data_IF_908576050703
#
_entry.id   IF_908576050703
#
_cell.length_a   1.000
_cell.length_b   1.000
_cell.length_c   1.000
_cell.angle_alpha   90.00
_cell.angle_beta   90.00
_cell.angle_gamma   90.00
#
_symmetry.space_group_name_H-M   'P 1'
#
loop_
_entity.id
_entity.type
_entity.pdbx_description
1 polymer ?
#
# COMPACT_ATOMS: atom_id res chain seq x y z
N UNK A 1 31.74 -13.08 14.89
CA UNK A 1 30.72 -13.42 14.04
C UNK A 1 29.04 -13.48 14.16
N UNK A 2 28.63 -13.71 15.34
CA UNK A 2 26.97 -14.03 15.44
C UNK A 2 26.76 -12.58 15.79
N UNK A 3 26.71 -11.29 16.26
CA UNK A 3 26.49 -10.27 16.38
C UNK A 3 26.19 -9.59 14.97
N UNK A 4 27.35 -9.86 14.02
CA UNK A 4 26.94 -9.49 12.46
C UNK A 4 25.53 -10.18 11.81
N UNK A 5 25.10 -11.54 12.06
CA UNK A 5 24.01 -11.79 11.57
C UNK A 5 23.20 -11.68 11.89
N UNK A 6 23.06 -11.09 13.81
CA UNK A 6 22.01 -10.78 14.19
C UNK A 6 21.83 -9.30 13.75
N UNK A 7 22.29 -8.62 13.58
CA UNK A 7 22.39 -7.15 13.06
C UNK A 7 21.70 -6.94 11.29
N UNK A 8 22.40 -8.05 10.43
CA UNK A 8 22.13 -8.29 9.69
C UNK A 8 20.38 -8.63 9.30
N UNK A 9 19.75 -10.09 10.84
CA UNK A 9 18.87 -10.24 10.80
C UNK A 9 17.60 -9.29 10.97
N UNK A 10 18.18 -8.16 11.64
CA UNK A 10 17.38 -7.03 12.10
C UNK A 10 17.49 -5.69 11.23
N UNK A 11 17.67 -5.73 10.04
CA UNK A 11 18.00 -5.10 9.38
C UNK A 11 17.30 -5.35 7.94
N UNK A 12 16.68 -6.42 8.00
CA UNK A 12 16.18 -7.12 7.04
C UNK A 12 14.43 -6.39 6.99
N UNK A 13 13.79 -6.64 8.04
CA UNK A 13 12.49 -5.91 7.36
C UNK A 13 12.33 -4.62 7.72
N UNK A 14 13.59 -4.05 7.65
CA UNK A 14 13.42 -2.85 7.60
C UNK A 14 13.16 -2.00 6.27
N UNK A 15 13.77 -2.71 5.11
CA UNK A 15 14.19 -2.44 3.86
C UNK A 15 12.36 -2.76 3.06
N UNK A 16 11.55 -3.78 4.02
CA UNK A 16 10.20 -4.42 3.31
C UNK A 16 9.25 -3.54 3.38
N UNK A 17 9.41 -2.03 3.91
CA UNK A 17 8.52 -1.09 4.32
C UNK A 17 8.11 -0.37 2.64
N UNK A 18 7.29 -1.22 1.81
CA UNK A 18 6.98 -1.03 0.32
C UNK A 18 6.04 0.80 0.80
N UNK A 19 6.10 1.56 -0.08
CA UNK A 19 5.51 2.90 0.12
C UNK A 19 4.02 2.44 -0.49
N UNK A 20 3.31 2.78 -0.26
CA UNK A 20 1.88 2.42 -0.57
C UNK A 20 1.51 3.78 -1.92
N UNK A 21 2.06 4.57 -1.29
CA UNK A 21 1.71 5.69 -2.30
C UNK A 21 3.34 6.24 -2.86
N UNK A 22 3.65 6.06 -3.96
CA UNK A 22 5.08 7.01 -4.75
C UNK A 22 4.74 8.23 -5.85
N UNK A 23 5.44 8.87 -5.79
CA UNK A 23 5.13 10.45 -6.45
C UNK A 23 6.18 9.60 -8.09
N UNK A 24 5.29 9.71 -9.08
CA UNK A 24 4.87 9.75 -10.26
C UNK A 24 6.16 10.65 -11.07
N UNK A 25 5.61 11.21 -12.26
CA UNK A 25 6.08 12.44 -12.82
C UNK A 25 5.77 13.62 -11.99
N UNK A 26 6.27 14.63 -11.65
CA UNK A 26 5.70 16.07 -10.74
C UNK A 26 6.60 17.31 -11.05
N UNK A 27 6.29 17.99 -10.38
CA UNK A 27 6.91 19.23 -10.39
C UNK A 27 5.98 19.99 -8.90
N UNK A 28 7.02 20.24 -7.87
CA UNK A 28 6.70 20.57 -6.48
C UNK A 28 7.65 22.00 -6.12
N UNK A 29 7.36 22.62 -5.24
CA UNK A 29 7.89 23.84 -4.69
C UNK A 29 7.18 24.13 -3.35
N UNK A 30 8.17 24.55 -2.78
CA UNK A 30 8.62 24.54 -1.17
C UNK A 30 9.27 26.10 -0.76
N UNK A 31 8.35 27.01 -0.70
CA UNK A 31 8.92 28.91 -0.33
C UNK A 31 8.73 28.49 0.78
N UNK A 32 9.68 28.60 1.71
CA UNK A 32 10.20 29.30 3.09
C UNK A 32 10.35 30.55 3.42
N UNK A 33 9.54 31.44 4.44
CA UNK A 33 10.21 32.77 5.02
C UNK A 33 10.51 32.97 5.88
N UNK A 34 11.12 33.68 6.36
CA UNK A 34 12.19 33.96 7.56
C UNK A 34 11.18 34.30 9.10
N UNK A 35 9.53 34.97 8.55
CA UNK A 35 8.98 34.69 9.53
C UNK A 35 8.52 33.09 10.04
N UNK A 36 8.70 31.81 9.42
CA UNK A 36 8.39 30.36 9.69
C UNK A 36 6.86 30.21 8.97
N UNK A 37 6.77 31.35 7.82
CA UNK A 37 5.62 30.60 7.10
C UNK A 37 6.00 30.13 5.83
N UNK A 38 5.08 29.00 4.88
CA UNK A 38 5.70 28.33 3.84
C UNK A 38 4.51 28.40 2.99
N UNK A 39 4.68 28.11 1.56
CA UNK A 39 3.91 27.95 0.29
C UNK A 39 4.20 26.47 -0.03
N UNK A 40 3.30 25.29 -0.08
CA UNK A 40 3.73 23.82 -0.47
C UNK A 40 3.34 23.95 -1.76
N UNK A 41 3.66 23.94 -2.74
CA UNK A 41 3.05 23.34 -4.29
C UNK A 41 3.35 21.83 -4.44
N UNK A 42 2.12 21.19 -4.88
CA UNK A 42 2.64 19.82 -6.03
C UNK A 42 1.91 19.95 -6.96
N UNK A 43 2.41 19.64 -8.12
CA UNK A 43 1.64 18.88 -9.28
C UNK A 43 2.04 17.96 -9.86
N UNK A 44 1.31 17.19 -10.36
CA UNK A 44 1.63 16.20 -11.10
C UNK A 44 0.98 14.45 -10.78
N UNK A 45 1.74 13.33 -11.05
CA UNK A 45 1.44 12.12 -10.37
C UNK A 45 1.64 11.63 -9.24
N UNK A 46 0.77 10.45 -8.78
CA UNK A 46 0.79 9.90 -7.19
C UNK A 46 0.77 8.65 -7.64
N UNK A 47 1.41 7.71 -7.23
CA UNK A 47 1.50 6.33 -7.80
C UNK A 47 0.85 5.44 -6.95
N UNK A 48 -0.03 4.72 -7.20
CA UNK A 48 -0.49 3.76 -6.35
C UNK A 48 0.14 1.96 -5.94
N UNK A 49 0.68 2.01 -5.23
CA UNK A 49 1.81 0.67 -5.56
C UNK A 49 0.33 -0.77 -5.21
N UNK A 50 0.72 -1.77 -6.23
CA UNK A 50 0.06 -2.52 -5.76
C UNK A 50 0.91 -3.78 -4.45
N UNK A 51 -0.18 -3.59 -3.80
CA UNK A 51 1.04 -4.31 -2.32
C UNK A 51 -0.28 -5.95 -2.32
N UNK A 52 -0.98 -6.26 -3.21
CA UNK A 52 -1.31 -7.67 -3.17
C UNK A 52 -0.11 -8.70 -3.49
N UNK A 53 -0.56 -9.62 -2.75
CA UNK A 53 0.38 -10.49 -3.45
C UNK A 53 0.08 -11.21 -4.96
N UNK A 54 1.55 -11.79 -5.54
CA UNK A 54 1.26 -12.18 -6.70
C UNK A 54 0.06 -13.03 -6.49
N UNK A 55 -1.38 -13.18 -7.65
CA UNK A 55 -1.64 -14.58 -7.91
C UNK A 55 -0.94 -16.18 -7.26
N UNK A 56 -1.21 -16.81 -6.34
CA UNK A 56 -0.60 -18.21 -6.19
C UNK A 56 -0.90 -18.39 -7.73
N UNK A 57 -0.14 -19.25 -8.15
CA UNK A 57 -0.23 -20.55 -9.10
C UNK A 57 -0.79 -21.74 -8.17
N UNK A 58 -1.56 -22.74 -9.09
CA UNK A 58 -1.95 -24.10 -8.46
C UNK A 58 -0.80 -24.88 -8.56
N UNK A 59 -0.41 -25.79 -7.24
CA UNK A 59 0.68 -26.50 -7.46
C UNK A 59 0.20 -27.93 -7.00
N UNK A 60 -0.09 -28.74 -7.66
CA UNK A 60 -0.63 -29.83 -6.90
C UNK A 60 0.59 -30.95 -6.02
N UNK A 61 -0.20 -30.86 -4.71
CA UNK A 61 0.54 -31.82 -3.45
C UNK A 61 0.43 -33.15 -3.97
N UNK A 62 1.70 -34.13 -3.06
CA UNK A 62 1.96 -35.25 -3.32
C UNK A 62 0.80 -36.10 -2.95
N UNK A 63 0.32 -37.04 -3.84
CA UNK A 63 -0.33 -38.07 -3.58
C UNK A 63 0.23 -39.39 -2.70
N UNK A 64 -0.29 -40.06 -1.54
CA UNK A 64 0.49 -40.83 -1.19
C UNK A 64 -0.57 -42.31 -1.06
N UNK A 65 -0.29 -43.53 -1.13
CA UNK A 65 -0.75 -44.78 -0.92
C UNK A 65 -1.25 -44.76 0.70
N UNK A 66 -2.29 -45.21 0.76
CA UNK A 66 -3.13 -45.36 2.16
C UNK A 66 -2.01 -46.95 2.60
N UNK A 67 -2.05 -47.60 1.50
CA UNK A 67 -1.36 -48.69 2.16
C UNK A 67 -0.42 -49.00 2.11
N UNK A 68 0.86 -48.71 1.94
CA UNK A 68 2.62 -48.57 2.07
C UNK A 68 2.91 -47.10 2.25
N UNK A 69 2.14 -45.47 2.59
CA UNK A 69 2.48 -44.65 2.60
C UNK A 69 3.65 -43.75 1.41
N UNK A 70 3.66 -45.00 0.29
CA UNK A 70 4.61 -44.36 -1.15
C UNK A 70 4.16 -43.65 -1.89
N UNK A 71 5.22 -42.49 -2.38
CA UNK A 71 4.46 -41.48 -3.16
C UNK A 71 4.05 -42.05 -4.85
N UNK A 72 2.98 -41.65 -4.88
CA UNK A 72 2.00 -42.03 -6.20
C UNK A 72 1.07 -40.84 -7.35
N UNK A 73 1.46 -41.05 -8.05
CA UNK A 73 0.61 -40.41 -9.02
C UNK A 73 -0.24 -40.13 -8.45
N UNK A 74 -1.58 -38.88 -8.82
CA UNK A 74 -2.82 -38.56 -7.62
C UNK A 74 -3.44 -39.01 -9.00
N UNK A 75 -4.73 -38.91 -8.35
CA UNK A 75 -6.00 -39.59 -8.96
C UNK A 75 -6.79 -38.36 -9.85
N UNK A 76 -7.62 -38.13 -10.76
CA UNK A 76 -8.24 -36.92 -11.24
C UNK A 76 -8.32 -36.34 -10.23
N UNK A 77 -9.65 -37.50 -9.42
CA UNK A 77 -10.68 -36.77 -8.41
C UNK A 77 -9.80 -36.25 -7.27
N UNK A 78 -8.72 -36.71 -6.82
CA UNK A 78 -7.65 -36.06 -5.62
C UNK A 78 -7.19 -34.55 -5.93
N UNK A 79 -6.84 -34.31 -7.49
CA UNK A 79 -5.95 -33.24 -8.08
C UNK A 79 -7.63 -32.00 -8.65
N UNK A 80 -8.54 -32.73 -8.44
CA UNK A 80 -9.78 -32.21 -8.58
C UNK A 80 -9.96 -31.33 -7.37
N UNK A 81 -10.09 -32.17 -6.17
CA UNK A 81 -10.35 -31.82 -4.93
C UNK A 81 -9.00 -30.56 -4.23
N UNK A 82 -8.20 -31.29 -4.37
CA UNK A 82 -6.83 -30.09 -4.25
C UNK A 82 -7.06 -28.56 -4.58
N UNK A 83 -7.64 -28.17 -6.07
CA UNK A 83 -7.97 -27.35 -6.58
C UNK A 83 -8.81 -26.82 -6.20
N UNK A 84 -10.08 -27.10 -5.88
CA UNK A 84 -11.18 -26.91 -5.29
C UNK A 84 -10.65 -26.23 -4.14
N UNK A 85 -9.89 -26.79 -2.78
CA UNK A 85 -9.71 -26.58 -1.76
C UNK A 85 -8.90 -24.99 -1.92
N UNK A 86 -7.91 -25.11 -2.68
CA UNK A 86 -6.87 -24.58 -3.18
C UNK A 86 -7.86 -22.73 -3.39
N UNK A 87 -8.55 -23.14 -4.56
CA UNK A 87 -9.50 -22.02 -5.25
C UNK A 87 -10.13 -21.76 -3.49
N UNK A 88 -11.15 -22.02 -2.52
CA UNK A 88 -11.41 -21.80 -1.52
C UNK A 88 -10.66 -20.87 -0.45
N UNK A 89 -9.28 -21.58 -0.29
CA UNK A 89 -8.66 -20.55 0.08
C UNK A 89 -8.11 -19.39 -0.16
N UNK A 90 -8.21 -19.30 -1.41
CA UNK A 90 -7.59 -17.80 -2.17
C UNK A 90 -9.00 -16.85 -2.04
N UNK A 91 -10.08 -17.64 -2.21
CA UNK A 91 -11.50 -16.49 -1.81
C UNK A 91 -11.53 -16.02 -0.03
N UNK A 92 -10.92 -17.63 0.56
CA UNK A 92 -10.85 -16.84 2.29
C UNK A 92 -9.91 -15.76 2.57
N UNK A 93 -8.59 -15.78 1.83
CA UNK A 93 -7.65 -14.89 1.94
C UNK A 93 -7.70 -13.54 1.47
N UNK A 94 -8.48 -13.65 0.20
CA UNK A 94 -9.07 -12.45 -0.08
C UNK A 94 -9.98 -11.45 0.45
N UNK A 95 -10.66 -12.49 1.27
CA UNK A 95 -12.14 -11.75 2.38
C UNK A 95 -11.16 -11.48 3.69
N UNK A 96 -10.19 -12.15 3.90
CA UNK A 96 -9.53 -12.17 5.43
C UNK A 96 -8.68 -10.24 5.10
N UNK A 97 -8.13 -10.46 4.00
CA UNK A 97 -7.47 -8.98 3.78
C UNK A 97 -8.10 -7.81 3.58
N UNK A 98 -9.80 -8.34 2.77
CA UNK A 98 -10.67 -6.77 2.63
C UNK A 98 -11.11 -6.68 4.75
N UNK A 99 -11.00 -7.63 5.24
CA UNK A 99 -11.73 -7.69 6.30
C UNK A 99 -10.22 -6.99 7.58
N UNK A 100 -8.81 -7.22 7.55
CA UNK A 100 -8.38 -6.85 8.25
C UNK A 100 -7.26 -5.09 7.77
N UNK A 101 -7.99 -4.98 6.75
CA UNK A 101 -7.61 -3.65 5.99
C UNK A 101 -8.73 -2.71 6.27
N UNK A 102 -9.76 -3.31 6.34
CA UNK A 102 -10.76 -2.33 7.24
C UNK A 102 -10.61 -2.52 9.17
N UNK A 103 -10.36 -3.90 9.64
CA UNK A 103 -9.94 -3.24 10.90
C UNK A 103 -9.14 -2.56 11.40
N UNK A 104 -7.58 -2.57 10.57
CA UNK A 104 -6.40 -1.55 10.71
C UNK A 104 -6.76 -0.45 10.69
N UNK A 105 -8.08 0.35 10.47
CA UNK A 105 -8.44 1.66 10.53
C UNK A 105 -8.40 2.28 9.17
N UNK A 106 -9.45 1.39 8.51
CA UNK A 106 -10.14 1.55 7.34
C UNK A 106 -9.43 1.93 5.92
N UNK A 107 -10.11 1.86 4.77
CA UNK A 107 -10.04 2.53 3.67
C UNK A 107 -8.68 2.50 2.73
N UNK A 108 -7.25 1.89 3.59
CA UNK A 108 -5.80 1.84 2.86
C UNK A 108 -5.69 0.74 3.02
N UNK A 109 -6.12 -0.39 3.44
CA UNK A 109 -6.07 -1.95 3.55
C UNK A 109 -6.63 -2.39 1.88
N UNK A 110 -7.40 -1.57 1.12
CA UNK A 110 -7.71 -1.74 0.19
C UNK A 110 -7.81 -1.24 -1.07
N UNK A 111 -6.53 -0.45 -1.28
CA UNK A 111 -6.06 -0.03 -2.31
C UNK A 111 -5.86 -1.00 -3.70
N UNK A 112 -6.26 -1.78 -3.41
CA UNK A 112 -5.91 -3.09 -4.81
C UNK A 112 -6.63 -2.79 -5.86
N UNK A 113 -7.76 -2.10 -5.64
CA UNK A 113 -8.33 -1.94 -6.76
C UNK A 113 -8.82 -0.56 -7.46
N UNK A 114 -9.35 -0.46 -8.70
CA UNK A 114 -9.52 0.77 -9.46
C UNK A 114 -10.97 1.71 -8.46
N UNK A 115 -11.86 0.78 -8.13
CA UNK A 115 -12.76 1.58 -7.21
C UNK A 115 -12.22 1.85 -6.11
N UNK A 116 -11.36 1.10 -4.89
CA UNK A 116 -10.62 1.75 -4.15
C UNK A 116 -10.04 2.97 -4.48
N UNK A 117 -9.40 3.07 -5.33
CA UNK A 117 -8.34 4.07 -5.92
C UNK A 117 -9.58 5.49 -6.35
N UNK A 118 -10.61 5.48 -6.68
CA UNK A 118 -12.05 6.08 -6.79
C UNK A 118 -12.36 6.85 -5.94
N UNK A 119 -12.71 5.74 -4.66
CA UNK A 119 -13.29 6.79 -3.54
C UNK A 119 -12.40 6.99 -2.82
N UNK A 120 -10.89 6.37 -2.43
CA UNK A 120 -9.90 7.48 -2.36
C UNK A 120 -9.91 8.46 -2.78
N UNK A 121 -9.76 8.65 -4.81
CA UNK A 121 -9.82 10.56 -5.17
C UNK A 121 -10.34 11.24 -4.19
N UNK A 122 -12.22 10.79 -4.39
CA UNK A 122 -13.16 11.46 -3.67
C UNK A 122 -12.95 12.00 -2.03
N UNK A 123 -12.38 11.13 -1.44
CA UNK A 123 -12.03 12.22 0.06
C UNK A 123 -11.37 12.86 -0.08
N UNK A 124 -10.09 12.54 -1.27
CA UNK A 124 -9.18 13.81 -1.39
C UNK A 124 -9.48 15.04 -2.01
N UNK A 125 -10.47 14.75 -2.58
CA UNK A 125 -11.28 16.25 -2.69
C UNK A 125 -11.86 17.11 -1.88
N UNK A 126 -12.08 16.42 -0.70
CA UNK A 126 -12.80 16.98 0.46
C UNK A 126 -11.62 18.07 1.08
N UNK A 127 -10.55 17.33 1.19
CA UNK A 127 -9.99 17.79 2.07
C UNK A 127 -8.87 19.52 1.00
N UNK A 128 -8.47 19.89 2.61
CA UNK A 128 -7.76 21.39 2.41
C UNK A 128 -6.50 21.24 1.33
N UNK A 129 -6.56 21.96 0.49
CA UNK A 129 -5.08 21.84 -0.09
C UNK A 129 -5.15 20.82 -1.03
N UNK A 130 -6.16 19.67 -1.63
CA UNK A 130 -6.11 19.46 -2.60
C UNK A 130 -7.52 19.87 -3.80
N UNK A 131 -6.74 20.73 -4.60
CA UNK A 131 -7.10 21.60 -5.49
C UNK A 131 -7.87 20.71 -6.46
N UNK A 132 -7.37 19.65 -7.44
CA UNK A 132 -7.82 18.61 -8.21
C UNK A 132 -6.76 17.15 -8.12
N UNK A 133 -7.82 16.36 -8.05
CA UNK A 133 -7.47 15.32 -7.74
C UNK A 133 -8.12 14.82 -8.79
N UNK A 134 -7.33 13.33 -9.75
CA UNK A 134 -8.32 12.85 -10.81
C UNK A 134 -7.77 11.44 -10.87
N UNK A 135 -8.24 10.40 -10.88
CA UNK A 135 -7.95 9.29 -11.32
C UNK A 135 -7.75 8.96 -12.41
N UNK A 136 -6.56 8.50 -13.38
CA UNK A 136 -6.20 8.44 -14.62
C UNK A 136 -6.48 7.11 -15.50
N UNK A 137 -6.53 5.95 -13.99
CA UNK A 137 -6.48 4.56 -14.68
C UNK A 137 -4.81 4.49 -14.69
N UNK A 138 -4.60 2.98 -14.42
CA UNK A 138 -3.03 2.38 -13.88
C UNK A 138 -2.59 2.49 -12.91
N UNK A 139 -3.62 2.52 -11.85
CA UNK A 139 -2.79 3.19 -10.31
C UNK A 139 -2.16 4.60 -10.31
N UNK A 140 -3.06 5.32 -10.94
CA UNK A 140 -2.16 7.09 -11.04
C UNK A 140 -3.07 7.98 -11.19
N UNK A 141 -3.06 8.72 -9.75
CA UNK A 141 -3.38 9.90 -9.36
C UNK A 141 -3.25 11.20 -9.95
N UNK A 142 -3.75 11.62 -10.76
CA UNK A 142 -3.28 12.92 -11.10
C UNK A 142 -4.02 14.46 -10.26
N UNK A 143 -2.96 15.37 -9.43
CA UNK A 143 -3.14 16.10 -8.47
C UNK A 143 -2.42 17.58 -8.65
N UNK A 144 -3.14 18.61 -8.03
CA UNK A 144 -3.00 19.64 -7.74
C UNK A 144 -3.11 19.91 -6.57
N UNK A 145 -2.24 20.19 -5.93
CA UNK A 145 -1.91 20.53 -4.22
C UNK A 145 -0.80 21.68 -3.92
N UNK A 146 -1.57 22.55 -3.16
CA UNK A 146 -1.43 23.69 -2.65
C UNK A 146 -1.79 23.94 -1.20
N UNK A 147 -1.01 24.19 -0.28
CA UNK A 147 -1.26 24.70 1.34
C UNK A 147 -0.22 25.73 1.23
N UNK A 148 -0.41 26.64 2.48
CA UNK A 148 0.02 27.49 3.55
C UNK A 148 0.10 27.06 4.97
N UNK A 149 1.06 27.44 5.30
CA UNK A 149 1.17 26.91 7.20
C UNK A 149 2.17 27.90 7.55
N UNK A 150 2.30 27.31 8.72
CA UNK A 150 3.59 27.96 9.22
C UNK A 150 4.70 26.34 10.01
N UNK A 151 5.58 26.87 9.77
CA UNK A 151 6.86 26.01 10.46
C UNK A 151 6.75 25.39 11.88
N UNK A 152 6.13 25.98 12.30
CA UNK A 152 5.55 25.98 14.07
C UNK A 152 5.44 24.51 14.09
N UNK A 153 3.96 24.38 13.55
CA UNK A 153 3.52 23.47 13.16
C UNK A 153 3.47 22.49 11.80
N UNK A 154 4.00 21.12 12.15
CA UNK A 154 4.44 19.82 11.59
C UNK A 154 3.81 20.16 9.87
N UNK A 155 4.16 19.86 9.22
CA UNK A 155 3.25 19.89 7.92
C UNK A 155 4.01 18.31 7.09
N UNK A 156 3.03 17.17 6.37
CA UNK A 156 3.60 16.46 5.61
C UNK A 156 2.67 16.63 4.50
N UNK A 157 3.17 15.82 3.32
CA UNK A 157 2.72 15.42 2.20
C UNK A 157 3.18 14.14 1.62
N UNK A 158 2.13 13.48 1.03
CA UNK A 158 0.35 13.41 1.17
C UNK A 158 0.44 13.14 2.64
N UNK A 159 -0.54 13.29 3.29
CA UNK A 159 -1.23 13.11 4.36
C UNK A 159 -3.00 12.88 3.94
N UNK A 160 -3.67 12.02 4.09
CA UNK A 160 -4.91 11.47 4.32
C UNK A 160 -5.38 11.55 5.69
N UNK A 161 -6.52 12.36 5.89
CA UNK A 161 -6.68 12.26 6.82
C UNK A 161 -7.75 11.15 7.65
N UNK A 162 -7.32 11.10 9.14
CA UNK A 162 -7.92 9.94 9.46
C UNK A 162 -6.64 9.27 10.57
N UNK A 163 -5.11 9.50 9.80
CA UNK A 163 -4.01 8.95 10.91
C UNK A 163 -3.36 7.81 10.55
N UNK A 164 -3.75 7.58 9.23
CA UNK A 164 -2.65 6.30 8.75
C UNK A 164 -1.76 7.31 8.29
N UNK A 165 -0.66 6.88 8.50
CA UNK A 165 0.49 7.48 8.04
C UNK A 165 0.87 6.74 6.26
N UNK A 166 0.71 7.27 5.34
CA UNK A 166 1.01 7.20 4.04
C UNK A 166 2.39 7.62 3.79
N UNK A 167 3.55 7.22 3.54
CA UNK A 167 4.99 7.66 3.91
C UNK A 167 4.85 8.95 3.06
N UNK A 168 5.39 10.13 3.90
CA UNK A 168 5.26 11.33 3.05
C UNK A 168 6.67 11.57 2.48
N UNK A 169 6.12 12.24 1.00
CA UNK A 169 7.42 12.64 0.31
C UNK A 169 7.57 13.59 0.82
N UNK A 170 7.28 14.86 1.46
CA UNK A 170 8.06 16.03 2.20
C UNK A 170 7.11 16.15 3.66
N UNK A 171 8.27 16.43 4.22
CA UNK A 171 8.11 16.96 5.72
C UNK A 171 8.20 18.11 6.27
N UNK A 172 7.67 18.84 7.41
CA UNK A 172 8.32 19.75 7.84
C UNK A 172 8.13 19.49 9.07
N UNK A 173 9.60 19.71 9.60
CA UNK A 173 9.14 19.42 11.30
C UNK A 173 9.38 20.53 12.09
N UNK A 174 8.45 21.31 12.64
CA UNK A 174 8.54 22.37 13.28
C UNK A 174 9.95 22.06 14.87
N UNK A 175 10.67 23.08 15.15
CA UNK A 175 11.35 23.27 16.54
C UNK A 175 10.56 23.75 17.42
N UNK A 176 10.69 22.54 18.36
CA UNK A 176 9.93 23.11 19.71
C UNK A 176 10.82 24.40 20.32
#
# INVERSE_FOLDING_TARGET
>A
MRFVRILAALATPLLLTGCLLSPGKFTSSLDLRRDGSFTFTYVGEIVVTDMSPPPAEFSASPCYSDDTGDERECTEAELAQQRKDFDAAQAESKAETGMVGNAMGGEMGGLGSDESIADLVEQLKKQRGWNKVSYRGNRIIDVEYSITGNSAHGFAFPLVDGGNAIMPFVTIIGRK
#
